data_IF_363656721928
#
_entry.id   IF_363656721928
#
_cell.length_a   1.000
_cell.length_b   1.000
_cell.length_c   1.000
_cell.angle_alpha   90.00
_cell.angle_beta   90.00
_cell.angle_gamma   90.00
#
_symmetry.space_group_name_H-M   'P 1'
#
loop_
_entity.id
_entity.type
_entity.pdbx_description
1 polymer ?
#
# COMPACT_ATOMS: atom_id res chain seq x y z
N UNK A 1 -14.87 -13.59 0.29
CA UNK A 1 -14.93 -14.97 1.15
C UNK A 1 -14.97 -14.67 2.50
N UNK A 2 -13.48 -14.32 3.31
CA UNK A 2 -13.06 -14.06 4.56
C UNK A 2 -13.71 -13.97 5.07
N UNK A 3 -14.19 -12.47 5.23
CA UNK A 3 -15.25 -12.38 6.29
C UNK A 3 -15.99 -12.75 6.92
N UNK A 4 -17.10 -13.55 5.41
CA UNK A 4 -18.07 -14.51 6.01
C UNK A 4 -17.76 -15.71 6.51
N UNK A 5 -16.56 -15.93 6.31
CA UNK A 5 -15.69 -17.26 7.04
C UNK A 5 -15.44 -17.18 8.26
N UNK A 6 -14.97 -15.84 8.49
CA UNK A 6 -14.70 -15.59 10.85
C UNK A 6 -15.84 -14.62 10.85
N UNK A 7 -17.04 -14.59 10.55
CA UNK A 7 -18.23 -14.13 10.90
C UNK A 7 -19.17 -15.16 10.96
N UNK A 8 -19.07 -16.61 10.43
CA UNK A 8 -19.98 -17.65 11.00
C UNK A 8 -18.74 -18.31 12.07
N UNK A 9 -17.77 -18.22 11.90
CA UNK A 9 -16.66 -18.70 12.57
C UNK A 9 -16.77 -18.48 14.06
N UNK A 10 -17.13 -17.08 13.96
CA UNK A 10 -17.25 -16.53 15.35
C UNK A 10 -18.47 -16.77 16.25
N UNK A 11 -19.74 -16.68 15.29
CA UNK A 11 -21.17 -17.31 15.82
C UNK A 11 -21.25 -18.60 15.99
N UNK A 12 -20.49 -19.40 15.59
CA UNK A 12 -20.44 -21.20 15.62
C UNK A 12 -19.47 -22.15 15.66
N UNK A 13 -18.10 -21.49 15.70
CA UNK A 13 -17.20 -22.14 15.76
C UNK A 13 -17.04 -22.86 17.53
N UNK A 14 -17.68 -22.00 18.27
CA UNK A 14 -17.04 -22.48 19.84
C UNK A 14 -16.24 -22.19 20.72
N UNK A 15 -16.02 -22.59 21.78
CA UNK A 15 -15.35 -21.99 23.12
C UNK A 15 -13.59 -21.76 22.41
N UNK A 16 -13.59 -22.63 21.76
CA UNK A 16 -12.07 -22.95 21.38
C UNK A 16 -11.65 -22.23 20.27
N UNK A 17 -12.83 -22.01 19.31
CA UNK A 17 -12.29 -20.99 18.12
C UNK A 17 -12.78 -19.56 18.00
N UNK A 18 -13.85 -19.31 19.22
CA UNK A 18 -14.09 -18.12 19.05
C UNK A 18 -13.19 -16.71 19.25
N UNK A 19 -12.16 -17.51 20.30
CA UNK A 19 -10.69 -15.87 20.54
C UNK A 19 -9.79 -16.07 18.89
N UNK A 20 -9.69 -17.07 18.11
CA UNK A 20 -8.96 -16.80 17.45
C UNK A 20 -10.10 -16.05 16.20
N UNK A 21 -11.12 -16.66 16.08
CA UNK A 21 -12.02 -16.17 15.22
C UNK A 21 -12.02 -14.22 15.21
N UNK A 22 -11.69 -14.16 16.76
CA UNK A 22 -12.43 -12.85 16.75
C UNK A 22 -10.93 -11.82 16.14
N UNK A 23 -9.86 -12.64 16.90
CA UNK A 23 -9.11 -11.96 16.29
C UNK A 23 -8.70 -12.33 14.78
N UNK A 24 -9.43 -13.10 13.98
CA UNK A 24 -9.39 -12.76 12.63
C UNK A 24 -10.02 -11.57 12.32
N UNK A 25 -11.80 -11.86 12.90
CA UNK A 25 -12.23 -11.22 12.26
C UNK A 25 -12.14 -9.32 11.90
N UNK A 26 -11.22 -9.16 13.52
CA UNK A 26 -10.68 -7.58 13.71
C UNK A 26 -9.83 -7.48 12.87
N UNK A 27 -8.95 -8.27 12.28
CA UNK A 27 -7.45 -7.97 11.65
C UNK A 27 -8.23 -8.22 9.95
N UNK A 28 -8.87 -8.77 9.71
CA UNK A 28 -10.20 -8.32 8.20
C UNK A 28 -10.33 -7.47 7.81
N UNK A 29 -10.62 -6.79 8.75
CA UNK A 29 -11.30 -5.40 9.05
C UNK A 29 -10.06 -4.42 8.53
N UNK A 30 -9.55 -4.33 9.69
CA UNK A 30 -8.69 -3.38 10.01
C UNK A 30 -7.57 -3.38 8.49
N UNK A 31 -7.21 -4.97 8.34
CA UNK A 31 -6.11 -5.22 7.18
C UNK A 31 -6.72 -4.81 5.58
N UNK A 32 -8.20 -4.92 5.68
CA UNK A 32 -8.19 -4.48 4.27
C UNK A 32 -8.42 -3.06 4.10
N UNK A 33 -9.29 -2.41 5.39
CA UNK A 33 -9.11 -0.40 5.21
C UNK A 33 -7.78 -0.01 5.12
N UNK A 34 -6.43 -0.57 6.06
CA UNK A 34 -5.54 0.10 5.43
C UNK A 34 -4.96 -0.60 4.24
N UNK A 35 -4.99 -1.48 3.57
CA UNK A 35 -4.49 -1.86 2.39
C UNK A 35 -4.76 -1.12 0.85
N UNK A 36 -6.26 -1.30 1.19
CA UNK A 36 -7.06 0.11 0.12
C UNK A 36 -7.22 1.34 0.27
N UNK A 37 -6.99 1.89 1.75
CA UNK A 37 -7.15 3.56 1.80
C UNK A 37 -5.44 4.02 2.12
N UNK A 38 -4.77 3.63 2.70
CA UNK A 38 -3.45 3.75 3.25
C UNK A 38 -2.27 3.13 2.20
N UNK A 39 -2.01 1.88 2.15
CA UNK A 39 -0.73 1.69 1.07
C UNK A 39 -1.22 2.63 -0.45
N UNK A 40 -2.87 1.87 -1.45
CA UNK A 40 -2.82 2.93 -2.30
C UNK A 40 -1.79 4.51 -2.02
N UNK A 41 -2.82 5.54 -1.46
CA UNK A 41 -2.30 6.54 -1.00
C UNK A 41 -0.62 7.02 -0.71
N UNK A 42 -0.16 6.06 -0.19
CA UNK A 42 1.26 5.69 -0.11
C UNK A 42 2.06 5.58 -1.30
N UNK A 43 1.38 4.41 -2.07
CA UNK A 43 2.20 4.37 -3.90
C UNK A 43 2.05 5.36 -4.32
N UNK A 44 0.71 6.31 -4.43
CA UNK A 44 0.24 7.19 -5.30
C UNK A 44 1.60 8.17 -4.78
N UNK A 45 2.12 8.84 -3.30
CA UNK A 45 2.64 9.66 -2.72
C UNK A 45 4.01 9.42 -3.57
N UNK A 46 4.46 7.86 -3.06
CA UNK A 46 6.12 7.71 -3.08
C UNK A 46 5.63 7.37 -4.96
N UNK A 47 4.70 7.18 -6.14
CA UNK A 47 5.34 7.38 -7.45
C UNK A 47 5.58 8.46 -7.82
N UNK A 48 4.50 9.74 -7.14
CA UNK A 48 4.91 11.16 -7.42
C UNK A 48 6.44 11.77 -6.99
N UNK A 49 6.97 11.36 -5.96
CA UNK A 49 8.15 11.71 -5.29
C UNK A 49 9.22 11.20 -6.18
N UNK A 50 9.14 10.17 -6.69
CA UNK A 50 10.27 9.06 -7.42
C UNK A 50 10.33 9.82 -8.79
N UNK A 51 9.02 10.29 -9.39
CA UNK A 51 9.35 10.90 -10.75
C UNK A 51 9.64 12.18 -10.49
N UNK A 52 9.71 13.10 -9.92
CA UNK A 52 10.01 14.79 -9.61
C UNK A 52 11.19 14.44 -9.55
N UNK A 53 12.06 13.68 -8.74
CA UNK A 53 13.56 13.45 -8.34
C UNK A 53 14.08 13.27 -9.93
N UNK A 54 13.24 12.25 -10.50
CA UNK A 54 14.01 11.43 -11.97
C UNK A 54 14.00 12.47 -12.79
N UNK A 55 12.83 13.50 -12.95
CA UNK A 55 12.56 14.66 -13.72
C UNK A 55 13.62 15.94 -13.73
N UNK A 56 14.52 15.75 -12.34
CA UNK A 56 15.09 16.91 -12.00
C UNK A 56 16.21 16.38 -12.66
N UNK A 57 16.57 15.04 -12.02
CA UNK A 57 17.78 14.45 -12.61
C UNK A 57 18.13 14.45 -13.99
N UNK A 58 17.04 14.03 -15.36
CA UNK A 58 17.12 14.41 -16.35
C UNK A 58 17.21 15.73 -17.05
N UNK A 59 16.69 17.18 -16.57
CA UNK A 59 17.01 18.22 -16.94
C UNK A 59 18.50 18.66 -16.23
N UNK A 60 18.97 18.03 -15.05
CA UNK A 60 20.25 18.60 -15.18
C UNK A 60 21.49 17.88 -16.19
N UNK A 61 21.26 16.50 -16.92
CA UNK A 61 22.06 15.96 -17.71
C UNK A 61 22.05 16.38 -18.75
N UNK A 62 20.80 17.17 -19.73
CA UNK A 62 20.52 17.81 -20.51
C UNK A 62 21.06 18.92 -20.74
N UNK A 63 21.03 20.09 -19.46
CA UNK A 63 21.85 21.43 -20.00
C UNK A 63 22.96 20.86 -19.39
N UNK A 64 23.95 19.88 -19.31
CA UNK A 64 25.34 19.58 -19.28
C UNK A 64 25.70 18.87 -20.27
N UNK A 65 24.81 18.43 -21.34
CA UNK A 65 25.22 17.82 -22.65
C UNK A 65 25.05 18.76 -23.65
N UNK A 66 24.08 19.78 -23.16
CA UNK A 66 24.18 21.27 -23.78
C UNK A 66 25.22 21.65 -23.87
N UNK A 67 25.79 21.98 -22.74
CA UNK A 67 27.34 22.83 -22.72
C UNK A 67 28.44 22.29 -22.90
N UNK A 68 27.73 20.95 -23.29
CA UNK A 68 29.30 20.38 -23.69
C UNK A 68 29.35 20.27 -25.22
N UNK A 69 28.58 20.48 -26.02
CA UNK A 69 28.09 20.69 -27.78
C UNK A 69 28.77 21.77 -28.01
N UNK A 70 28.52 23.05 -27.37
CA UNK A 70 29.22 24.14 -27.44
C UNK A 70 30.73 24.24 -27.70
N UNK A 71 31.37 23.97 -26.80
CA UNK A 71 32.75 23.89 -26.91
C UNK A 71 33.55 22.33 -27.93
#
# INVERSE_FOLDING_TARGET
TVFLSTAILLAFGGKTLEDFAFVLFVGVITGTYSTTYVAAALVVDWTLYVEGRLGARKKRLAKGGEARKIT
#
